data_IF_498446214999
#
_entry.id   IF_498446214999
#
_cell.length_a   1.000
_cell.length_b   1.000
_cell.length_c   1.000
_cell.angle_alpha   90.00
_cell.angle_beta   90.00
_cell.angle_gamma   90.00
#
_symmetry.space_group_name_H-M   'P 1'
#
loop_
_entity.id
_entity.type
_entity.pdbx_description
1 polymer ?
#
# COMPACT_ATOMS: atom_id res chain seq x y z
N UNK A 1 -10.87 -18.06 -11.37
CA UNK A 1 -12.37 -17.08 -10.87
C UNK A 1 -12.82 -17.27 -11.96
N UNK A 2 -13.89 -17.75 -12.24
CA UNK A 2 -15.25 -17.30 -13.20
C UNK A 2 -15.26 -15.49 -12.90
N UNK A 3 -15.01 -14.80 -14.07
CA UNK A 3 -14.91 -13.81 -14.66
C UNK A 3 -16.83 -13.59 -14.45
N UNK A 4 -17.39 -12.29 -13.65
CA UNK A 4 -18.41 -12.21 -13.73
C UNK A 4 -19.17 -11.37 -14.86
N UNK A 5 -19.97 -12.34 -15.55
CA UNK A 5 -20.85 -11.84 -16.71
C UNK A 5 -22.33 -11.09 -16.24
N UNK A 6 -22.05 -10.04 -16.97
CA UNK A 6 -23.07 -8.62 -16.96
C UNK A 6 -23.23 -8.05 -18.06
N UNK A 7 -24.19 -8.74 -18.61
CA UNK A 7 -24.77 -8.35 -20.03
C UNK A 7 -25.83 -6.90 -19.67
N UNK A 8 -26.65 -7.14 -18.54
CA UNK A 8 -27.33 -6.23 -18.63
C UNK A 8 -26.53 -4.96 -17.83
N UNK A 9 -25.61 -4.65 -17.87
CA UNK A 9 -25.17 -3.41 -18.03
C UNK A 9 -25.44 -2.21 -18.72
N UNK A 10 -25.27 -2.75 -20.05
CA UNK A 10 -26.07 -1.60 -21.10
C UNK A 10 -27.22 -1.02 -21.00
N UNK A 11 -28.24 -1.86 -19.75
CA UNK A 11 -29.61 -1.39 -19.28
C UNK A 11 -29.45 -0.48 -18.19
N UNK A 12 -28.08 -0.36 -17.56
CA UNK A 12 -28.19 0.43 -16.15
C UNK A 12 -28.20 -0.42 -14.89
N UNK A 13 -27.78 -1.96 -14.77
CA UNK A 13 -27.96 -3.16 -14.06
C UNK A 13 -26.36 -2.68 -13.20
N UNK A 14 -26.01 -2.30 -12.23
CA UNK A 14 -24.91 -2.53 -11.69
C UNK A 14 -25.04 -3.64 -10.46
N UNK A 15 -23.87 -4.18 -9.98
CA UNK A 15 -23.44 -4.97 -9.07
C UNK A 15 -23.05 -3.75 -8.02
N UNK A 16 -22.98 -4.14 -6.87
CA UNK A 16 -22.32 -3.50 -5.39
C UNK A 16 -21.88 -4.82 -4.95
N UNK A 17 -20.07 -5.22 -5.10
CA UNK A 17 -19.87 -6.37 -4.23
C UNK A 17 -19.87 -6.28 -3.06
N UNK A 18 -20.28 -7.41 -1.92
CA UNK A 18 -20.36 -7.18 -0.67
C UNK A 18 -19.36 -7.36 0.03
N UNK A 19 -19.37 -6.45 1.26
CA UNK A 19 -18.40 -6.00 1.90
C UNK A 19 -18.27 -7.32 2.93
N UNK A 20 -17.21 -8.41 2.90
CA UNK A 20 -17.08 -9.35 3.66
C UNK A 20 -15.41 -9.35 3.58
N UNK A 21 -14.94 -10.11 4.64
CA UNK A 21 -13.64 -10.68 5.08
C UNK A 21 -13.80 -11.49 4.06
N UNK A 22 -11.88 -11.93 4.18
CA UNK A 22 -11.29 -13.04 3.95
C UNK A 22 -11.76 -14.51 4.47
N UNK A 23 -12.25 -15.66 3.71
CA UNK A 23 -12.46 -16.66 4.33
C UNK A 23 -13.77 -16.99 4.81
N UNK A 24 -14.74 -15.43 4.49
CA UNK A 24 -15.86 -15.66 4.83
C UNK A 24 -16.84 -16.34 3.78
N UNK A 25 -17.71 -16.92 4.07
CA UNK A 25 -18.41 -17.94 3.05
C UNK A 25 -19.69 -16.38 2.50
N UNK A 26 -19.60 -15.88 1.54
CA UNK A 26 -20.78 -15.15 0.61
C UNK A 26 -21.59 -15.23 -0.68
N UNK A 27 -22.83 -14.67 -0.69
CA UNK A 27 -23.25 -14.86 -2.01
C UNK A 27 -22.74 -14.18 -2.93
N UNK A 28 -21.72 -14.28 -3.94
CA UNK A 28 -21.04 -13.56 -5.12
C UNK A 28 -22.06 -13.65 -6.19
N UNK A 29 -22.47 -13.08 -7.41
CA UNK A 29 -23.03 -12.69 -8.47
C UNK A 29 -21.91 -13.26 -9.64
N UNK A 30 -22.75 -13.94 -10.28
CA UNK A 30 -21.47 -14.84 -11.19
C UNK A 30 -21.93 -14.62 -12.56
N UNK A 31 -23.41 -14.58 -12.78
CA UNK A 31 -24.22 -13.92 -13.94
C UNK A 31 -25.68 -12.97 -13.56
N UNK A 32 -25.64 -11.78 -14.51
CA UNK A 32 -26.75 -11.23 -14.61
C UNK A 32 -27.17 -11.17 -16.24
N UNK A 33 -28.09 -11.28 -16.76
CA UNK A 33 -28.62 -10.98 -17.78
C UNK A 33 -29.80 -10.77 -18.13
N UNK A 34 -29.76 -9.70 -19.08
CA UNK A 34 -31.16 -8.94 -19.96
C UNK A 34 -31.68 -10.10 -20.67
N UNK A 35 -32.78 -10.60 -20.24
CA UNK A 35 -33.26 -11.82 -21.40
C UNK A 35 -33.88 -11.26 -22.58
N UNK A 36 -32.98 -11.52 -23.99
CA UNK A 36 -33.68 -11.53 -25.32
C UNK A 36 -35.14 -11.33 -25.40
N UNK A 37 -36.24 -11.05 -26.46
CA UNK A 37 -36.93 -11.26 -26.81
C UNK A 37 -37.98 -12.79 -26.86
N UNK A 38 -36.92 -13.42 -27.22
CA UNK A 38 -37.38 -14.88 -27.29
C UNK A 38 -37.17 -15.75 -26.31
N UNK A 39 -36.44 -15.24 -25.13
CA UNK A 39 -36.40 -15.77 -23.76
C UNK A 39 -37.20 -15.00 -23.16
N UNK A 40 -37.65 -13.83 -22.86
CA UNK A 40 -38.76 -12.92 -22.30
C UNK A 40 -39.83 -13.59 -22.61
N UNK A 41 -40.36 -13.49 -23.50
CA UNK A 41 -41.64 -13.92 -24.29
C UNK A 41 -42.49 -12.80 -23.33
N UNK A 42 -42.53 -11.66 -23.66
CA UNK A 42 -43.58 -10.54 -23.15
C UNK A 42 -43.39 -10.63 -21.53
N UNK A 43 -42.48 -11.30 -20.79
CA UNK A 43 -42.59 -11.33 -19.41
C UNK A 43 -41.76 -10.09 -18.75
N UNK A 44 -41.92 -9.57 -17.53
CA UNK A 44 -41.28 -8.43 -16.69
C UNK A 44 -40.94 -9.05 -15.29
N UNK A 45 -40.18 -10.23 -15.09
CA UNK A 45 -39.85 -10.74 -14.32
C UNK A 45 -38.16 -10.50 -13.28
N UNK A 46 -37.80 -11.27 -12.40
CA UNK A 46 -37.02 -11.29 -12.15
C UNK A 46 -36.73 -12.96 -12.29
N UNK A 47 -35.88 -13.52 -12.61
CA UNK A 47 -35.07 -14.86 -12.31
C UNK A 47 -34.04 -14.85 -11.70
N UNK A 48 -34.38 -15.69 -10.70
CA UNK A 48 -33.28 -16.09 -9.23
C UNK A 48 -32.60 -17.48 -9.15
N UNK A 49 -31.81 -17.70 -9.64
CA UNK A 49 -30.64 -18.89 -9.18
C UNK A 49 -29.52 -19.05 -8.31
N UNK A 50 -29.48 -19.71 -7.32
CA UNK A 50 -28.81 -20.23 -6.36
C UNK A 50 -27.90 -21.18 -7.40
N UNK A 51 -26.20 -21.59 -6.57
CA UNK A 51 -25.41 -22.36 -7.25
C UNK A 51 -24.80 -22.95 -5.95
N UNK A 52 -24.15 -23.89 -5.89
CA UNK A 52 -23.09 -23.93 -4.44
C UNK A 52 -21.53 -23.76 -5.59
N UNK A 53 -20.82 -23.85 -4.34
CA UNK A 53 -19.26 -23.38 -4.58
C UNK A 53 -18.71 -24.83 -5.84
N UNK A 54 -19.26 -25.67 -6.37
CA UNK A 54 -19.09 -26.27 -7.77
C UNK A 54 -19.95 -25.64 -9.00
N UNK A 55 -20.93 -25.13 -8.76
CA UNK A 55 -22.06 -24.23 -9.98
C UNK A 55 -22.63 -25.67 -10.04
N UNK A 56 -23.59 -26.52 -8.75
CA UNK A 56 -24.89 -27.30 -9.08
C UNK A 56 -26.06 -26.18 -8.22
N UNK A 57 -27.48 -26.26 -9.02
CA UNK A 57 -28.43 -25.63 -8.05
C UNK A 57 -28.59 -25.72 -7.02
N UNK A 58 -28.90 -24.99 -6.25
CA UNK A 58 -29.25 -25.05 -4.91
C UNK A 58 -30.86 -24.54 -4.41
N UNK A 59 -31.43 -25.45 -4.37
CA UNK A 59 -33.07 -25.00 -3.92
C UNK A 59 -32.83 -24.78 -1.81
N UNK A 60 -34.19 -23.69 -1.74
CA UNK A 60 -33.91 -23.14 -1.07
C UNK A 60 -33.19 -22.34 -0.07
N UNK A 61 -32.61 -21.47 -1.02
CA UNK A 61 -31.97 -20.40 -0.58
C UNK A 61 -32.87 -19.05 -1.09
N UNK A 62 -32.11 -18.46 0.14
CA UNK A 62 -33.62 -16.99 0.11
C UNK A 62 -32.86 -15.54 0.09
N UNK A 63 -33.42 -15.10 -1.09
CA UNK A 63 -33.20 -13.36 -1.48
C UNK A 63 -33.86 -12.70 -1.29
N UNK A 64 -33.78 -11.76 -1.04
CA UNK A 64 -34.62 -10.07 -0.43
C UNK A 64 -34.41 -9.53 -1.96
N UNK A 65 -36.17 -9.16 -2.04
CA UNK A 65 -36.05 -8.17 -3.40
C UNK A 65 -36.61 -6.85 -2.65
N UNK A 66 -35.86 -5.68 -2.73
CA UNK A 66 -36.25 -4.55 -2.60
C UNK A 66 -36.90 -3.60 -3.75
N UNK A 67 -37.34 -2.87 -3.45
CA UNK A 67 -38.05 -1.49 -3.95
C UNK A 67 -38.61 -0.46 -3.21
N UNK A 68 -38.79 0.04 -3.86
CA UNK A 68 -39.38 1.84 -3.10
C UNK A 68 -40.69 1.33 -2.49
N UNK A 69 -41.11 1.64 -1.12
CA UNK A 69 -42.06 1.09 -0.45
C UNK A 69 -42.63 -0.22 -0.18
N UNK A 70 -41.53 -0.88 -0.58
CA UNK A 70 -42.14 -2.47 -0.42
C UNK A 70 -40.20 -3.35 -0.38
N UNK A 71 -40.82 -4.66 0.16
CA UNK A 71 -39.26 -5.86 0.04
C UNK A 71 -40.43 -7.07 -0.03
N UNK A 72 -39.93 -8.25 -0.86
CA UNK A 72 -40.40 -9.34 -0.44
C UNK A 72 -39.54 -10.47 -0.92
N UNK A 73 -39.58 -11.90 0.18
CA UNK A 73 -38.49 -12.96 0.09
C UNK A 73 -39.11 -13.68 -0.91
N UNK A 74 -37.46 -14.08 -1.41
CA UNK A 74 -38.31 -15.22 -2.61
C UNK A 74 -36.74 -16.75 -2.14
N UNK A 75 -37.40 -17.65 -2.32
CA UNK A 75 -36.89 -18.79 -1.89
C UNK A 75 -37.27 -19.78 -3.18
N UNK A 76 -35.69 -20.42 -3.67
CA UNK A 76 -35.31 -20.77 -4.72
C UNK A 76 -35.97 -22.40 -4.29
N UNK A 77 -36.66 -23.06 -5.82
CA UNK A 77 -37.44 -24.41 -5.50
C UNK A 77 -36.41 -24.93 -7.07
N UNK A 78 -36.46 -26.41 -6.45
CA UNK A 78 -36.08 -27.31 -7.41
C UNK A 78 -36.97 -27.39 -8.16
N UNK A 79 -35.99 -27.33 -9.80
CA UNK A 79 -37.04 -27.18 -11.14
C UNK A 79 -35.93 -28.00 -11.96
N UNK A 80 -37.11 -28.73 -12.49
CA UNK A 80 -36.70 -29.86 -14.01
C UNK A 80 -35.60 -28.89 -15.02
N UNK A 81 -36.51 -27.87 -15.27
CA UNK A 81 -35.98 -26.77 -16.14
C UNK A 81 -36.65 -25.76 -16.31
N UNK A 82 -35.75 -24.75 -15.35
CA UNK A 82 -36.28 -23.00 -15.31
C UNK A 82 -35.29 -22.25 -14.26
N UNK A 83 -35.75 -21.34 -13.98
CA UNK A 83 -35.20 -20.68 -12.93
C UNK A 83 -35.61 -20.96 -11.76
N UNK A 84 -34.70 -20.75 -10.57
CA UNK A 84 -35.30 -21.64 -9.72
C UNK A 84 -36.02 -20.74 -8.29
N UNK A 85 -36.01 -19.40 -8.70
CA UNK A 85 -37.40 -18.40 -8.02
C UNK A 85 -37.61 -17.25 -9.52
N UNK A 86 -38.83 -16.72 -9.02
CA UNK A 86 -39.59 -15.44 -10.39
C UNK A 86 -39.82 -14.69 -9.14
N UNK A 87 -39.83 -13.60 -10.07
CA UNK A 87 -40.78 -12.23 -9.00
C UNK A 87 -41.18 -11.90 -9.95
N UNK A 88 -42.57 -11.14 -10.22
CA UNK A 88 -43.06 -9.99 -11.19
C UNK A 88 -42.31 -8.90 -10.84
N UNK A 89 -41.87 -8.00 -11.74
CA UNK A 89 -41.80 -6.39 -11.70
C UNK A 89 -43.23 -5.91 -12.52
N UNK A 90 -43.59 -4.92 -11.30
CA UNK A 90 -44.15 -3.66 -12.09
C UNK A 90 -43.94 -2.53 -12.78
N UNK A 91 -44.75 -2.08 -13.10
CA UNK A 91 -44.34 -0.75 -14.16
C UNK A 91 -43.95 0.38 -12.97
N UNK A 92 -42.86 0.99 -13.56
CA UNK A 92 -42.02 1.96 -12.76
C UNK A 92 -41.13 1.54 -11.92
N UNK A 93 -41.25 -0.07 -11.54
CA UNK A 93 -40.86 -0.34 -10.21
C UNK A 93 -39.13 -0.27 -10.46
N UNK A 94 -38.39 -0.42 -9.60
CA UNK A 94 -36.80 -0.18 -9.51
C UNK A 94 -36.73 -0.88 -8.29
N UNK A 95 -36.13 -2.78 -8.67
CA UNK A 95 -35.75 -3.56 -8.19
C UNK A 95 -34.17 -3.69 -7.29
N UNK A 96 -33.94 -3.84 -6.04
CA UNK A 96 -32.82 -5.06 -6.35
C UNK A 96 -32.62 -6.30 -5.54
N UNK A 97 -31.82 -6.92 -5.91
CA UNK A 97 -31.94 -8.10 -5.23
C UNK A 97 -30.60 -8.84 -4.29
N UNK A 98 -30.86 -9.30 -3.48
CA UNK A 98 -29.51 -9.47 -2.09
C UNK A 98 -29.78 -10.74 -1.94
N UNK A 99 -29.21 -11.13 -0.93
CA UNK A 99 -29.65 -12.81 -0.15
C UNK A 99 -30.06 -12.29 1.31
N UNK A 100 -30.80 -12.84 1.52
CA UNK A 100 -31.85 -12.55 2.62
C UNK A 100 -30.49 -13.16 4.30
N UNK A 101 -30.18 -14.05 4.19
CA UNK A 101 -29.69 -14.56 5.26
C UNK A 101 -28.15 -14.72 5.29
N UNK A 102 -27.78 -13.85 4.28
CA UNK A 102 -26.07 -13.84 4.63
C UNK A 102 -25.38 -13.20 4.16
N UNK A 103 -24.24 -12.45 4.06
CA UNK A 103 -23.52 -11.44 3.20
C UNK A 103 -23.50 -11.96 1.35
N UNK A 104 -24.00 -11.11 0.81
CA UNK A 104 -23.77 -11.03 -0.75
C UNK A 104 -23.54 -9.69 -1.40
N UNK A 105 -23.28 -10.16 -2.92
CA UNK A 105 -23.14 -9.10 -3.74
C UNK A 105 -25.03 -8.97 -4.02
N UNK A 106 -25.36 -7.35 -4.25
CA UNK A 106 -26.43 -6.81 -4.68
C UNK A 106 -26.12 -6.41 -6.10
N UNK A 107 -27.76 -6.85 -6.85
CA UNK A 107 -27.92 -6.43 -7.75
C UNK A 107 -28.42 -5.18 -7.80
N UNK A 108 -28.53 -4.23 -8.59
CA UNK A 108 -29.18 -2.92 -8.56
C UNK A 108 -29.44 -2.59 -9.62
N UNK A 109 -30.80 -1.38 -9.56
CA UNK A 109 -31.40 -0.87 -10.89
C UNK A 109 -31.71 -1.79 -11.74
N UNK A 110 -32.37 -3.12 -11.42
CA UNK A 110 -33.26 -3.73 -12.33
C UNK A 110 -34.81 -3.14 -11.98
N UNK A 111 -35.26 -2.68 -13.64
CA UNK A 111 -36.56 -1.93 -14.26
C UNK A 111 -36.72 -2.35 -15.49
N UNK A 112 -38.12 -2.26 -15.47
CA UNK A 112 -38.54 -2.60 -16.70
C UNK A 112 -39.04 -1.31 -17.84
N UNK A 113 -38.69 -0.45 -17.49
CA UNK A 113 -39.25 0.99 -18.23
C UNK A 113 -38.09 1.28 -19.41
N UNK A 114 -37.27 0.38 -20.14
CA UNK A 114 -36.53 0.77 -20.94
C UNK A 114 -37.31 0.55 -22.73
N UNK A 115 -36.70 1.45 -23.61
CA UNK A 115 -37.29 1.52 -24.72
C UNK A 115 -37.46 0.26 -25.00
N UNK A 116 -38.60 0.01 -26.38
CA UNK A 116 -39.13 -0.84 -26.68
C UNK A 116 -37.86 -2.05 -27.67
N UNK A 117 -37.81 -2.91 -27.35
CA UNK A 117 -36.76 -3.92 -28.31
C UNK A 117 -37.75 -4.99 -29.10
N UNK A 118 -37.83 -4.95 -30.23
CA UNK A 118 -38.45 -5.82 -31.36
C UNK A 118 -40.14 -6.31 -30.57
N UNK A 119 -40.26 -7.06 -30.91
CA UNK A 119 -41.96 -7.86 -30.49
C UNK A 119 -42.74 -8.18 -29.76
N UNK A 120 -41.45 -8.88 -28.50
CA UNK A 120 -41.23 -9.09 -27.38
C UNK A 120 -40.86 -8.34 -26.33
N UNK A 121 -40.16 -7.92 -26.76
CA UNK A 121 -39.18 -6.91 -25.19
C UNK A 121 -39.96 -5.22 -25.59
N UNK A 122 -41.57 -4.94 -25.26
CA UNK A 122 -41.70 -3.44 -25.45
C UNK A 122 -41.95 -3.31 -23.93
N UNK A 123 -42.28 -1.82 -23.90
CA UNK A 123 -42.03 -1.00 -22.80
C UNK A 123 -43.00 -1.67 -21.54
N UNK A 124 -42.06 -2.11 -20.49
CA UNK A 124 -42.71 -2.40 -18.78
C UNK A 124 -42.80 -4.13 -19.49
N UNK A 125 -41.68 -4.52 -20.23
CA UNK A 125 -41.80 -6.44 -20.33
C UNK A 125 -40.14 -6.36 -20.45
N UNK A 126 -39.60 -6.18 -19.48
CA UNK A 126 -38.20 -6.42 -19.72
C UNK A 126 -38.09 -7.64 -18.67
N UNK A 127 -37.22 -8.54 -18.32
CA UNK A 127 -37.26 -9.35 -17.60
C UNK A 127 -35.07 -9.60 -17.46
N UNK A 128 -34.63 -10.12 -15.85
CA UNK A 128 -33.40 -10.29 -15.62
C UNK A 128 -33.50 -11.51 -15.13
N UNK A 129 -32.41 -12.32 -15.38
CA UNK A 129 -31.64 -13.39 -14.75
C UNK A 129 -30.97 -13.80 -14.37
N UNK A 130 -30.47 -13.82 -13.16
CA UNK A 130 -29.64 -13.19 -12.11
C UNK A 130 -29.05 -15.33 -11.55
N UNK A 131 -27.81 -14.96 -11.62
CA UNK A 131 -27.21 -16.54 -11.08
C UNK A 131 -26.27 -15.72 -9.93
N UNK A 132 -26.65 -16.17 -8.15
CA UNK A 132 -25.81 -16.12 -7.39
C UNK A 132 -25.19 -17.50 -7.02
N UNK A 133 -23.37 -18.01 -7.26
CA UNK A 133 -23.15 -18.74 -6.04
C UNK A 133 -22.09 -18.42 -5.22
N UNK A 134 -22.21 -19.46 -4.19
CA UNK A 134 -21.99 -19.42 -3.19
C UNK A 134 -20.45 -19.93 -3.32
N UNK A 135 -19.60 -18.76 -2.29
CA UNK A 135 -17.92 -18.88 -2.43
C UNK A 135 -17.56 -18.31 -1.37
N UNK A 136 -16.44 -18.53 -1.01
CA UNK A 136 -15.32 -18.30 -0.17
C UNK A 136 -14.77 -16.88 -0.68
N UNK A 137 -14.72 -15.42 0.15
CA UNK A 137 -14.21 -14.36 -0.17
C UNK A 137 -12.93 -14.76 -0.31
N UNK A 138 -12.57 -14.24 -1.56
CA UNK A 138 -10.50 -14.89 -1.78
C UNK A 138 -10.45 -12.92 -1.57
N UNK A 139 -10.28 -12.08 -0.83
CA UNK A 139 -10.56 -10.88 -0.41
C UNK A 139 -8.78 -10.88 0.02
N UNK A 140 -8.66 -9.53 -0.56
CA UNK A 140 -6.75 -9.51 -0.95
C UNK A 140 -6.31 -9.60 1.39
N UNK A 141 -5.92 -10.39 1.73
CA UNK A 141 -5.12 -10.01 2.77
C UNK A 141 -3.88 -10.79 2.52
N UNK A 142 -3.49 -9.52 3.19
CA UNK A 142 -1.73 -10.36 3.28
C UNK A 142 -1.90 -10.10 4.50
N UNK A 143 -1.78 -10.93 5.54
CA UNK A 143 -1.70 -11.27 6.55
C UNK A 143 -0.77 -9.89 7.78
N UNK A 144 -1.27 -9.20 8.69
CA UNK A 144 -1.23 -8.66 9.37
C UNK A 144 -0.35 -8.74 10.58
N UNK A 145 0.84 -9.31 10.50
CA UNK A 145 1.44 -9.78 11.29
C UNK A 145 2.83 -9.14 11.45
N UNK A 146 3.47 -8.51 10.11
CA UNK A 146 4.89 -7.30 10.48
C UNK A 146 4.83 -6.31 11.55
N UNK A 147 5.59 -6.59 12.45
CA UNK A 147 6.23 -5.57 13.24
C UNK A 147 7.18 -4.18 12.68
N UNK A 148 6.80 -3.38 12.69
CA UNK A 148 7.81 -2.28 12.82
C UNK A 148 8.67 -1.78 13.61
N UNK A 149 9.80 -1.68 14.18
CA UNK A 149 10.45 -1.15 15.59
C UNK A 149 11.93 -0.83 15.08
N UNK A 150 12.21 0.66 15.70
CA UNK A 150 13.36 0.96 16.07
C UNK A 150 13.90 1.81 17.21
N UNK A 151 14.93 2.64 16.86
CA UNK A 151 15.39 3.51 17.61
C UNK A 151 15.21 5.37 16.68
N UNK A 152 14.98 6.10 17.09
CA UNK A 152 15.33 7.24 16.99
C UNK A 152 16.10 8.71 17.86
N UNK A 153 17.61 8.46 17.44
CA UNK A 153 18.46 9.10 18.57
C UNK A 153 18.19 10.67 18.78
N UNK A 154 18.12 10.81 20.18
CA UNK A 154 17.45 12.12 20.49
C UNK A 154 16.01 12.82 20.15
N UNK A 155 15.44 11.69 20.64
CA UNK A 155 13.92 12.20 19.93
C UNK A 155 12.71 11.68 20.85
N UNK A 156 12.81 11.51 21.95
CA UNK A 156 12.08 11.25 22.79
C UNK A 156 10.92 12.19 22.85
N UNK A 157 9.90 11.23 23.54
CA UNK A 157 8.41 12.06 22.89
C UNK A 157 8.15 12.84 21.44
N UNK A 158 9.52 12.61 20.49
CA UNK A 158 8.38 12.64 19.19
C UNK A 158 7.65 12.07 18.86
N UNK A 159 6.78 12.20 17.53
CA UNK A 159 5.59 11.77 17.04
C UNK A 159 6.29 11.17 15.56
N UNK A 160 5.60 9.71 15.34
CA UNK A 160 6.07 9.29 14.35
C UNK A 160 4.70 8.90 14.04
N UNK A 161 4.88 8.78 11.85
CA UNK A 161 4.19 8.70 11.01
C UNK A 161 4.46 7.99 10.23
N UNK A 162 3.70 6.65 10.03
CA UNK A 162 3.91 5.60 8.99
C UNK A 162 3.34 5.75 8.07
N UNK A 163 3.31 5.84 6.70
CA UNK A 163 3.05 6.33 5.30
C UNK A 163 2.66 4.74 4.79
N UNK A 164 1.80 4.36 3.67
CA UNK A 164 1.16 4.26 2.90
C UNK A 164 1.12 4.82 1.55
N UNK A 165 2.06 4.92 0.53
CA UNK A 165 2.21 5.88 -0.27
C UNK A 165 1.40 7.44 0.14
N UNK A 166 0.79 7.86 0.03
CA UNK A 166 0.04 9.41 0.34
C UNK A 166 -1.19 9.07 2.06
N UNK A 167 -1.31 8.28 2.24
CA UNK A 167 -2.32 7.84 3.37
C UNK A 167 -1.04 7.85 4.76
N UNK A 168 -1.18 8.13 6.09
CA UNK A 168 -0.85 8.03 7.22
C UNK A 168 -1.72 6.58 8.02
N UNK A 169 -0.99 5.43 7.96
CA UNK A 169 -1.80 4.46 7.95
C UNK A 169 -1.93 4.12 9.54
N UNK A 170 -0.60 4.85 10.29
CA UNK A 170 -0.21 4.49 11.67
C UNK A 170 0.56 5.77 12.50
N UNK A 171 -0.08 6.22 13.77
CA UNK A 171 0.98 6.69 14.60
C UNK A 171 1.49 6.50 15.88
N UNK A 172 2.61 6.54 16.28
CA UNK A 172 3.44 6.22 17.10
C UNK A 172 4.19 7.72 18.11
N UNK A 173 4.46 6.95 18.96
CA UNK A 173 4.88 8.66 20.22
C UNK A 173 6.26 7.27 20.69
N UNK A 174 7.45 8.06 20.47
CA UNK A 174 9.07 7.92 20.38
C UNK A 174 8.48 8.20 22.16
N UNK A 175 8.81 6.61 22.64
CA UNK A 175 8.79 6.07 24.45
C UNK A 175 10.92 6.96 24.69
N UNK A 176 10.68 7.28 25.94
CA UNK A 176 11.53 7.86 26.46
C UNK A 176 13.14 7.20 26.49
N UNK A 177 12.83 6.09 26.24
CA UNK A 177 13.98 4.99 25.62
C UNK A 177 14.21 5.98 24.01
N UNK A 178 13.95 6.22 23.62
CA UNK A 178 14.03 7.04 22.44
C UNK A 178 13.58 5.34 21.68
N UNK A 179 12.66 4.24 21.63
CA UNK A 179 12.53 3.54 20.63
C UNK A 179 11.09 3.57 20.31
N UNK A 180 10.31 3.16 19.04
CA UNK A 180 9.11 2.97 18.63
C UNK A 180 8.85 1.21 18.17
N UNK A 181 7.70 1.39 18.16
CA UNK A 181 6.67 -0.17 17.32
C UNK A 181 5.76 0.38 16.74
N UNK A 182 5.39 -0.36 15.80
CA UNK A 182 4.08 -0.16 15.15
C UNK A 182 3.74 -1.63 14.67
N UNK A 183 2.71 -2.31 15.32
CA UNK A 183 2.08 -3.72 15.16
C UNK A 183 1.72 -4.19 13.89
N UNK A 184 0.70 -5.49 13.79
CA UNK A 184 -0.13 -5.40 12.80
C UNK A 184 0.03 -4.82 11.22
N UNK A 185 0.96 -4.47 11.09
CA UNK A 185 1.50 -4.43 9.92
C UNK A 185 0.98 -5.48 8.45
N UNK A 186 -0.19 -5.16 7.43
CA UNK A 186 -0.05 -5.83 6.42
C UNK A 186 1.21 -6.01 5.72
N UNK A 187 1.52 -7.43 4.25
CA UNK A 187 2.43 -6.30 3.67
C UNK A 187 2.56 -5.26 2.36
N UNK A 188 3.28 -4.61 2.75
CA UNK A 188 3.13 -3.59 1.64
C UNK A 188 4.72 -2.81 1.41
N UNK A 189 4.82 -1.19 0.86
CA UNK A 189 5.80 -0.68 0.94
C UNK A 189 4.90 0.34 1.77
N UNK A 190 5.86 0.53 2.89
CA UNK A 190 5.70 1.97 4.05
C UNK A 190 7.23 3.01 3.63
N UNK A 191 6.43 4.46 4.31
CA UNK A 191 7.58 5.28 4.61
C UNK A 191 6.93 5.62 6.02
N UNK A 192 8.39 5.72 6.86
CA UNK A 192 8.23 5.93 8.12
C UNK A 192 8.83 7.53 8.30
N UNK A 193 8.21 8.36 8.88
CA UNK A 193 8.75 9.95 8.57
C UNK A 193 8.51 9.90 10.64
N UNK A 194 9.55 11.06 10.62
CA UNK A 194 9.21 12.14 12.05
C UNK A 194 8.53 13.21 11.66
N UNK A 195 7.86 13.81 12.34
CA UNK A 195 6.93 15.08 12.35
C UNK A 195 7.44 16.08 12.68
N UNK A 196 8.25 15.53 13.64
CA UNK A 196 9.20 16.86 14.65
C UNK A 196 9.64 17.32 13.77
N UNK A 197 10.73 16.72 13.15
CA UNK A 197 12.25 17.50 12.66
C UNK A 197 12.05 16.91 10.94
N UNK A 198 11.16 16.08 10.82
CA UNK A 198 10.96 15.87 9.00
C UNK A 198 11.71 14.81 8.45
N UNK A 199 12.32 13.88 9.31
CA UNK A 199 13.47 12.73 8.95
C UNK A 199 12.70 11.95 8.64
N UNK A 200 13.15 11.10 7.45
CA UNK A 200 12.12 10.22 6.51
C UNK A 200 12.97 8.85 6.10
N UNK A 201 12.92 7.70 6.53
CA UNK A 201 13.06 6.57 6.37
C UNK A 201 12.15 5.69 5.39
N UNK A 202 12.55 4.92 3.99
CA UNK A 202 11.93 4.78 3.35
C UNK A 202 12.83 4.42 1.53
N UNK A 203 12.12 3.51 1.25
CA UNK A 203 10.97 2.53 1.22
C UNK A 203 11.02 1.16 2.19
N UNK A 204 10.19 1.08 2.79
CA UNK A 204 10.35 -0.10 3.50
C UNK A 204 9.01 -1.48 3.63
N UNK A 205 9.74 -2.51 2.92
CA UNK A 205 9.22 -3.74 2.37
C UNK A 205 8.70 -4.46 3.26
N UNK A 206 7.46 -4.53 3.76
CA UNK A 206 7.16 -5.44 4.89
C UNK A 206 6.32 -6.93 4.19
N UNK A 207 6.54 -7.96 4.33
CA UNK A 207 6.06 -9.65 3.65
C UNK A 207 4.58 -9.63 4.69
N UNK A 208 4.12 -8.99 5.85
CA UNK A 208 3.03 -9.72 6.59
C UNK A 208 3.22 -10.26 8.04
N UNK A 209 4.80 -10.98 8.01
CA UNK A 209 4.92 -11.84 8.87
C UNK A 209 6.08 -11.77 9.95
N UNK A 210 6.92 -10.94 9.17
CA UNK A 210 8.27 -10.41 9.97
C UNK A 210 8.53 -9.20 10.50
N UNK A 211 8.80 -9.61 11.55
CA UNK A 211 9.45 -7.76 12.42
C UNK A 211 10.81 -7.60 11.20
N UNK A 212 10.68 -6.13 11.04
CA UNK A 212 11.92 -5.68 10.86
C UNK A 212 12.24 -4.74 11.75
N UNK A 213 13.52 -4.16 11.73
CA UNK A 213 13.80 -3.36 12.46
C UNK A 213 14.18 -1.58 11.45
N UNK A 214 14.06 -0.83 12.09
CA UNK A 214 14.47 0.18 10.79
C UNK A 214 14.46 1.59 12.31
N UNK A 215 16.18 1.97 12.20
CA UNK A 215 16.64 2.82 13.00
C UNK A 215 17.14 3.81 12.56
N UNK A 216 16.20 5.55 12.40
CA UNK A 216 17.10 6.59 12.02
C UNK A 216 18.15 6.96 12.69
N UNK A 217 18.78 7.68 11.21
CA UNK A 217 20.25 8.47 12.21
C UNK A 217 20.31 9.22 12.36
N UNK A 218 20.97 9.39 13.33
CA UNK A 218 21.42 10.23 14.70
C UNK A 218 20.79 11.76 13.93
N UNK A 219 20.85 12.80 14.18
CA UNK A 219 20.07 13.97 14.07
C UNK A 219 21.95 14.47 13.50
N UNK A 220 21.53 15.78 12.58
CA UNK A 220 23.41 16.41 12.35
C UNK A 220 22.89 17.51 13.53
N UNK A 221 24.42 17.87 14.02
CA UNK A 221 23.80 18.91 14.43
C UNK A 221 23.98 20.26 13.53
N UNK A 222 23.21 21.58 14.07
CA UNK A 222 22.19 22.37 13.72
C UNK A 222 23.56 23.44 12.55
N UNK A 223 22.78 23.49 11.59
CA UNK A 223 23.67 24.58 10.49
C UNK A 223 25.01 23.25 9.82
N UNK A 224 25.06 21.78 10.18
CA UNK A 224 25.65 21.07 9.52
C UNK A 224 24.58 19.99 8.15
N UNK A 225 25.61 20.06 7.16
CA UNK A 225 24.47 18.93 6.00
C UNK A 225 25.06 17.89 5.55
N UNK A 226 26.59 17.72 6.61
CA UNK A 226 27.33 16.05 6.72
C UNK A 226 27.29 15.86 7.94
N UNK A 227 27.29 14.47 7.71
CA UNK A 227 27.60 13.62 9.44
C UNK A 227 29.47 13.51 9.18
N UNK A 228 30.10 13.80 7.50
CA UNK A 228 30.99 13.13 7.77
C UNK A 228 31.64 14.06 6.53
N UNK A 229 32.95 14.44 6.30
CA UNK A 229 33.37 14.69 5.21
C UNK A 229 35.08 14.55 5.37
N UNK A 230 35.09 14.03 3.91
CA UNK A 230 37.19 14.04 3.85
C UNK A 230 37.95 14.85 3.41
N UNK A 231 38.60 16.27 4.35
CA UNK A 231 39.28 17.12 3.44
C UNK A 231 40.34 16.81 3.35
N UNK A 232 40.62 16.37 1.76
CA UNK A 232 41.97 16.05 1.06
C UNK A 232 43.01 17.32 1.47
N UNK A 233 44.44 17.15 1.50
CA UNK A 233 45.20 18.12 1.36
C UNK A 233 45.35 19.30 0.50
N UNK A 234 46.23 20.37 1.09
CA UNK A 234 46.13 21.25 0.05
C UNK A 234 46.34 21.28 -1.87
N UNK A 235 45.38 21.66 -2.40
CA UNK A 235 45.42 21.12 -3.90
C UNK A 235 47.04 21.86 -4.62
N UNK A 236 47.24 22.94 -3.83
CA UNK A 236 48.63 23.08 -4.05
C UNK A 236 50.03 22.60 -3.65
N UNK A 237 50.00 21.58 -3.01
CA UNK A 237 51.01 20.34 -2.42
C UNK A 237 51.15 19.45 -3.13
N UNK A 238 52.74 18.98 -3.97
CA UNK A 238 52.44 17.90 -4.88
C UNK A 238 52.15 17.03 -4.06
N UNK A 239 52.16 16.34 -3.17
CA UNK A 239 51.72 15.16 -2.38
C UNK A 239 50.11 15.14 -2.37
N UNK A 240 49.59 15.65 -2.61
CA UNK A 240 48.08 15.97 -2.39
C UNK A 240 46.88 14.46 -3.61
N UNK A 241 48.15 14.85 -4.92
CA UNK A 241 47.86 13.87 -6.23
C UNK A 241 47.03 12.61 -5.77
N UNK A 242 48.68 12.14 -4.68
CA UNK A 242 47.95 10.72 -4.47
C UNK A 242 47.02 9.94 -3.29
N UNK A 243 46.13 11.25 -2.32
CA UNK A 243 45.83 10.50 -1.93
C UNK A 243 44.40 10.00 -2.47
N UNK A 244 44.14 10.59 -3.15
CA UNK A 244 42.62 10.24 -4.07
C UNK A 244 42.63 9.02 -4.06
N UNK A 245 43.96 8.51 -4.91
CA UNK A 245 44.38 7.79 -5.37
C UNK A 245 44.31 5.73 -4.35
N UNK A 246 44.97 6.82 -3.33
CA UNK A 246 44.82 5.62 -2.34
C UNK A 246 43.41 5.58 -1.33
N UNK A 247 42.44 6.30 -1.65
CA UNK A 247 41.27 6.57 -0.46
C UNK A 247 40.30 6.23 -1.23
N UNK A 248 40.77 5.71 -2.78
CA UNK A 248 39.33 5.48 -3.56
C UNK A 248 38.39 4.58 -3.46
N UNK A 249 39.23 3.04 -3.45
CA UNK A 249 38.45 2.48 -2.52
C UNK A 249 37.72 2.40 -1.19
N UNK A 250 38.53 3.14 -0.45
CA UNK A 250 37.54 3.53 0.89
C UNK A 250 36.14 4.18 1.25
N UNK A 251 36.47 5.62 0.58
CA UNK A 251 35.65 6.55 -0.03
C UNK A 251 34.23 5.95 -0.84
N UNK A 252 34.35 4.99 -1.98
CA UNK A 252 33.51 4.82 -2.73
C UNK A 252 32.90 3.56 -1.71
N UNK A 253 33.34 2.50 -1.10
CA UNK A 253 32.92 1.65 0.02
C UNK A 253 31.80 1.79 1.07
N UNK A 254 32.55 3.22 1.31
CA UNK A 254 32.01 3.70 2.61
C UNK A 254 30.83 5.06 2.12
N UNK A 255 30.80 5.19 0.88
CA UNK A 255 30.02 5.98 -0.01
C UNK A 255 30.30 7.40 1.31
N UNK A 256 31.55 8.23 1.52
CA UNK A 256 32.36 9.00 1.84
C UNK A 256 31.84 10.37 1.23
N UNK A 257 31.56 11.79 1.78
CA UNK A 257 31.57 12.72 1.12
C UNK A 257 33.13 13.28 1.05
N UNK A 258 33.30 13.62 0.25
CA UNK A 258 34.94 14.28 0.27
C UNK A 258 35.60 15.13 -0.91
N UNK A 259 36.33 15.90 -0.44
CA UNK A 259 36.71 16.87 -1.26
C UNK A 259 37.85 18.02 -0.77
N UNK A 260 38.21 19.06 -1.34
CA UNK A 260 38.95 19.88 -0.89
C UNK A 260 38.88 21.49 -0.46
N UNK A 261 37.27 21.65 -0.17
CA UNK A 261 37.05 22.86 0.20
C UNK A 261 36.62 22.84 1.60
N UNK A 262 37.58 23.73 1.94
CA UNK A 262 37.70 24.05 3.71
C UNK A 262 36.07 24.40 4.19
N UNK A 263 35.38 25.17 3.15
CA UNK A 263 33.93 26.09 3.13
C UNK A 263 33.30 24.77 2.93
N UNK A 264 33.44 23.84 2.57
CA UNK A 264 32.21 22.92 2.00
C UNK A 264 32.33 21.86 3.29
N UNK A 265 33.65 21.76 3.52
CA UNK A 265 34.11 20.81 5.24
C UNK A 265 33.71 21.43 6.31
N UNK A 266 33.00 23.00 6.06
CA UNK A 266 33.17 23.60 7.46
C UNK A 266 31.56 22.92 7.77
N UNK A 267 30.46 22.73 6.61
CA UNK A 267 29.20 22.18 7.03
C UNK A 267 29.09 20.84 7.45
N UNK A 268 30.26 19.92 7.79
CA UNK A 268 30.02 18.70 8.28
C UNK A 268 30.25 18.78 10.17
N UNK A 269 29.63 17.61 10.53
CA UNK A 269 30.10 17.41 11.59
C UNK A 269 30.96 16.79 12.36
N UNK A 270 31.66 15.70 11.31
CA UNK A 270 33.20 15.77 11.64
C UNK A 270 33.77 16.10 10.22
N UNK A 271 35.03 16.33 10.24
CA UNK A 271 36.11 16.58 9.29
C UNK A 271 36.95 15.57 9.61
N UNK A 272 37.85 14.77 8.45
CA UNK A 272 38.34 13.71 8.31
C UNK A 272 39.45 14.56 7.54
N UNK A 273 40.80 15.10 8.34
CA UNK A 273 41.65 15.79 7.08
C UNK A 273 42.79 14.75 6.61
N UNK A 274 43.04 15.02 5.62
CA UNK A 274 43.92 14.10 5.33
C UNK A 274 45.09 15.21 4.67
N UNK A 275 46.41 14.61 5.16
CA UNK A 275 47.47 15.37 4.58
C UNK A 275 47.86 16.77 5.03
N UNK A 276 48.24 17.82 4.81
CA UNK A 276 48.58 18.93 5.39
C UNK A 276 47.34 20.21 4.99
N UNK A 277 47.21 20.94 6.23
CA UNK A 277 46.29 21.43 5.79
C UNK A 277 46.70 23.41 6.74
N UNK A 278 46.37 24.13 5.65
CA UNK A 278 46.86 25.30 6.20
C UNK A 278 45.89 25.96 7.65
N UNK A 279 46.69 26.57 8.82
CA UNK A 279 46.00 27.09 9.30
C UNK A 279 45.17 27.57 9.75
N UNK A 280 44.64 28.72 8.78
CA UNK A 280 43.63 28.90 8.29
C UNK A 280 42.33 28.09 8.30
N UNK A 281 42.54 26.94 7.41
CA UNK A 281 41.50 26.31 6.90
C UNK A 281 41.32 25.05 8.80
N UNK A 282 42.34 25.06 9.33
CA UNK A 282 41.86 24.55 10.63
C UNK A 282 41.41 25.29 11.74
N UNK A 283 41.50 26.88 11.47
CA UNK A 283 41.04 27.63 12.47
C UNK A 283 39.22 28.22 11.85
N UNK A 284 39.09 27.88 10.78
CA UNK A 284 37.80 28.12 10.07
C UNK A 284 37.07 26.80 10.47
N UNK A 285 37.36 25.59 10.30
CA UNK A 285 36.91 24.09 10.75
C UNK A 285 36.36 23.98 11.90
N UNK A 286 37.24 25.00 13.01
CA UNK A 286 37.30 24.77 14.23
C UNK A 286 36.48 26.39 14.73
N UNK A 287 36.07 26.96 13.36
CA UNK A 287 35.31 28.45 14.12
C UNK A 287 33.56 27.80 13.35
N UNK A 288 33.59 27.06 12.96
CA UNK A 288 32.16 25.97 12.65
C UNK A 288 31.66 24.83 13.75
N UNK A 289 32.75 24.89 14.35
CA UNK A 289 32.58 23.88 15.40
C UNK A 289 32.10 22.21 14.86
N UNK A 290 32.99 22.02 13.75
CA UNK A 290 33.73 20.62 13.52
C UNK A 290 34.59 19.93 14.39
N UNK A 291 34.14 18.77 14.47
CA UNK A 291 35.41 17.85 15.06
C UNK A 291 36.29 17.37 14.09
N UNK A 292 37.46 17.70 14.71
CA UNK A 292 38.72 17.23 13.46
C UNK A 292 39.55 16.57 13.76
N UNK A 293 39.69 15.19 12.73
CA UNK A 293 40.46 14.01 13.17
C UNK A 293 41.54 13.90 11.97
N UNK A 294 42.68 13.27 12.87
CA UNK A 294 43.64 13.87 11.50
C UNK A 294 44.28 12.36 11.08
N UNK A 295 43.95 12.40 10.02
CA UNK A 295 44.84 11.03 9.26
C UNK A 295 46.05 11.16 9.21
N UNK A 296 47.00 9.91 8.56
CA UNK A 296 48.36 10.15 8.73
C UNK A 296 48.85 10.59 7.52
N UNK A 297 49.45 11.88 6.71
CA UNK A 297 50.07 12.33 6.23
C UNK A 297 50.89 11.26 5.13
N UNK A 298 51.27 10.61 6.28
CA UNK A 298 52.18 9.74 5.28
C UNK A 298 51.80 8.85 4.69
N UNK A 299 52.00 8.92 3.43
CA UNK A 299 51.18 7.43 2.22
C UNK A 299 51.01 5.98 2.74
N UNK A 300 51.87 5.47 3.11
CA UNK A 300 52.23 4.24 4.03
C UNK A 300 51.74 4.14 5.16
N UNK A 301 51.60 4.99 6.30
CA UNK A 301 50.66 5.43 7.49
C UNK A 301 49.28 5.48 7.11
N UNK A 302 48.53 6.36 5.83
CA UNK A 302 47.44 6.36 5.46
C UNK A 302 47.14 5.06 4.94
N UNK A 303 48.10 4.49 4.19
CA UNK A 303 47.31 2.47 3.95
C UNK A 303 46.66 1.92 4.91
N UNK A 304 47.81 1.92 6.05
CA UNK A 304 47.57 1.24 6.99
C UNK A 304 46.27 1.57 8.06
N UNK A 305 45.97 2.74 8.18
CA UNK A 305 45.29 3.45 8.93
C UNK A 305 43.67 2.63 8.21
N UNK A 306 44.28 2.84 6.77
CA UNK A 306 42.85 2.56 5.90
C UNK A 306 42.68 1.15 6.62
N UNK A 307 43.51 0.32 6.23
CA UNK A 307 43.29 -1.10 6.35
C UNK A 307 42.48 -1.93 7.72
N UNK A 308 42.87 -0.73 9.01
CA UNK A 308 42.81 -0.86 10.46
C UNK A 308 41.01 -0.43 10.41
N UNK A 309 40.82 0.33 9.48
CA UNK A 309 39.32 0.64 9.82
C UNK A 309 39.12 1.60 10.28
N UNK A 310 39.93 3.33 9.71
CA UNK A 310 39.88 4.38 9.91
C UNK A 310 40.18 5.20 11.67
N UNK A 311 41.37 5.16 11.70
CA UNK A 311 41.81 6.37 13.06
C UNK A 311 41.83 5.45 14.66
N UNK A 312 43.08 5.04 15.20
CA UNK A 312 42.97 5.15 16.17
C UNK A 312 43.44 6.33 16.89
#
# INVERSE_FOLDING_TARGET
MTDVINDAGAYGVKIIPAAVDKGDEYWKIVRIHHLTPEENQKRHHLFIDAMDEQGEGLSGSAFLIRWEGGSELVITQAQPSGPGANFPMWKWQVCSVEAANAPSDIAINLRTDHPDEETLNTLFHHSFAITFMRTIAQGKETPAFSALRGRIPQSANHTLELWDANLVVKIAEVGENQTYRFDNLPAGVYTLRDRSDGRIIGPITLDGRHEIVADFPIPLPEGKLFAQYFLIGDVSAPETELYPTLLADYLATNACTFGFSSAEAALAATVHVIGDQSEETLQTLTNAHCKIVQWPAEPKKLLQAIQDGGSS
#
